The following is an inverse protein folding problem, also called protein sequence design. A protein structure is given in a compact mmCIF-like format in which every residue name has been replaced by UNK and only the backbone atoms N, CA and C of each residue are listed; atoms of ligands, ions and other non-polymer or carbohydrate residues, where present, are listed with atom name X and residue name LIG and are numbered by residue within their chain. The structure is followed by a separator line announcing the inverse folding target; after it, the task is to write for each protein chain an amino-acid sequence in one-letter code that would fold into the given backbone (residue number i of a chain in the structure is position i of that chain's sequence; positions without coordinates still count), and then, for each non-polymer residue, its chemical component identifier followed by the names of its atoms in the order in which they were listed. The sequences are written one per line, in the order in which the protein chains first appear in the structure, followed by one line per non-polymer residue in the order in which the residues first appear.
data_IF_275223460761
#
_entry.id   IF_275223460761
#
_cell.length_a   1.000
_cell.length_b   1.000
_cell.length_c   1.000
_cell.angle_alpha   90.00
_cell.angle_beta   90.00
_cell.angle_gamma   90.00
#
_symmetry.space_group_name_H-M   'P 1'
#
loop_
_entity.id
_entity.type
_entity.pdbx_description
1 polymer ?
#
# COMPACT_ATOMS: atom_id res chain seq x y z
N UNK A 1 -23.01 -34.42 2.90
CA UNK A 1 -23.46 -32.79 3.45
C UNK A 1 -22.86 -32.37 4.18
N UNK A 2 -21.53 -31.80 4.53
CA UNK A 2 -21.13 -31.09 4.39
C UNK A 2 -19.97 -30.39 4.57
N UNK A 3 -18.50 -30.90 3.99
CA UNK A 3 -17.31 -30.67 4.06
C UNK A 3 -17.07 -29.55 4.74
N UNK A 4 -17.10 -29.22 5.97
CA UNK A 4 -16.01 -28.28 6.92
C UNK A 4 -14.60 -28.12 6.66
N UNK A 5 -13.98 -27.50 5.47
CA UNK A 5 -13.08 -27.77 5.25
C UNK A 5 -12.73 -26.30 5.74
N UNK A 6 -12.03 -26.23 7.30
CA UNK A 6 -11.40 -24.96 7.77
C UNK A 6 -10.13 -25.24 7.18
N UNK A 7 -9.72 -24.82 6.05
CA UNK A 7 -8.23 -24.12 6.08
C UNK A 7 -8.08 -23.34 6.17
N UNK A 8 -7.41 -23.20 7.38
CA UNK A 8 -6.76 -22.10 8.07
C UNK A 8 -5.40 -22.33 7.83
N UNK A 9 -5.14 -21.89 6.94
CA UNK A 9 -3.74 -21.59 5.73
C UNK A 9 -3.96 -20.10 5.71
N UNK A 10 -3.43 -19.66 6.64
CA UNK A 10 -1.67 -18.98 6.00
C UNK A 10 -1.04 -18.38 7.15
N UNK A 11 0.15 -18.94 7.30
CA UNK A 11 1.67 -18.64 8.51
C UNK A 11 2.08 -17.57 8.60
N UNK A 12 1.80 -16.89 9.50
CA UNK A 12 3.21 -15.93 10.12
C UNK A 12 4.18 -16.43 9.64
N UNK A 13 4.43 -15.54 8.16
CA UNK A 13 6.17 -15.54 7.60
C UNK A 13 5.77 -13.79 8.01
N UNK A 14 6.73 -13.49 8.96
CA UNK A 14 7.20 -12.36 9.23
C UNK A 14 8.31 -11.92 8.03
N UNK A 15 8.16 -11.20 7.26
CA UNK A 15 8.65 -9.55 7.26
C UNK A 15 9.59 -10.29 5.58
N UNK A 16 9.27 -11.04 4.47
CA UNK A 16 9.67 -10.97 3.35
C UNK A 16 8.78 -10.78 2.59
N UNK A 17 7.92 -9.79 1.89
CA UNK A 17 7.12 -10.52 0.66
C UNK A 17 7.95 -9.42 -0.27
N UNK A 18 8.00 -10.36 -1.79
CA UNK A 18 8.35 -9.55 -2.72
C UNK A 18 7.74 -8.69 -3.45
N UNK A 19 6.92 -8.08 -2.85
CA UNK A 19 5.65 -7.15 -3.44
C UNK A 19 5.82 -5.86 -2.83
N UNK A 20 5.62 -4.53 -3.60
CA UNK A 20 5.56 -3.40 -3.06
C UNK A 20 4.03 -2.71 -3.76
N UNK A 21 3.44 -2.47 -2.91
CA UNK A 21 2.17 -1.58 -3.89
C UNK A 21 2.32 -0.20 -3.81
N UNK A 22 2.48 0.31 -5.12
CA UNK A 22 2.15 2.00 -5.60
C UNK A 22 0.96 2.36 -5.94
N UNK A 23 1.23 3.74 -5.30
CA UNK A 23 -0.45 4.03 -5.23
C UNK A 23 0.21 5.93 -5.61
N UNK A 24 1.46 5.98 -6.24
CA UNK A 24 2.07 7.26 -6.68
C UNK A 24 3.17 7.37 -7.55
N UNK A 25 4.15 8.58 -7.27
CA UNK A 25 4.64 8.62 -8.28
C UNK A 25 5.96 7.45 -8.54
N UNK A 26 6.46 6.62 -7.95
CA UNK A 26 6.97 5.15 -8.35
C UNK A 26 6.20 4.36 -9.39
N UNK A 27 5.06 4.76 -9.78
CA UNK A 27 4.78 3.97 -10.72
C UNK A 27 4.99 3.66 -12.28
N UNK A 28 4.90 2.66 -12.60
CA UNK A 28 5.15 3.07 -14.09
C UNK A 28 4.77 4.48 -15.08
N UNK A 29 5.54 4.95 -15.81
CA UNK A 29 5.29 6.49 -16.78
C UNK A 29 5.15 7.55 -15.33
N UNK A 30 5.59 7.38 -14.44
CA UNK A 30 5.73 8.90 -13.03
C UNK A 30 6.92 9.32 -12.97
N UNK A 31 7.38 10.25 -12.66
CA UNK A 31 8.45 11.16 -12.26
C UNK A 31 9.68 10.10 -11.36
N UNK A 32 9.22 9.31 -10.67
CA UNK A 32 10.36 8.38 -10.03
C UNK A 32 9.98 7.24 -10.74
N UNK A 33 9.56 6.64 -11.66
CA UNK A 33 9.88 5.20 -12.29
C UNK A 33 11.33 4.82 -11.91
N UNK A 34 12.35 5.56 -12.13
CA UNK A 34 13.57 5.35 -12.79
C UNK A 34 14.28 4.60 -11.32
N UNK A 35 13.59 5.01 -9.69
CA UNK A 35 13.76 4.25 -8.66
C UNK A 35 13.33 2.89 -8.71
N UNK A 36 12.69 2.45 -9.59
CA UNK A 36 12.28 0.78 -9.56
C UNK A 36 12.40 0.41 -10.86
N UNK A 37 12.80 1.25 -12.15
CA UNK A 37 13.12 0.49 -13.18
C UNK A 37 14.62 0.02 -13.61
N UNK A 38 15.42 -0.23 -12.49
CA UNK A 38 16.35 -1.03 -12.99
C UNK A 38 15.96 -2.37 -12.38
N UNK A 39 14.71 -2.81 -11.54
CA UNK A 39 14.28 -4.02 -10.99
C UNK A 39 13.40 -4.70 -11.70
N UNK A 40 13.87 -6.12 -11.83
CA UNK A 40 13.23 -6.72 -12.39
C UNK A 40 12.22 -7.69 -12.03
N UNK A 41 10.95 -7.03 -12.41
CA UNK A 41 9.26 -7.43 -11.80
C UNK A 41 8.47 -7.35 -12.71
N UNK A 42 7.49 -8.16 -12.51
CA UNK A 42 5.95 -7.62 -12.67
C UNK A 42 5.06 -6.46 -12.06
N UNK A 43 4.57 -6.03 -12.71
CA UNK A 43 3.51 -4.83 -12.56
C UNK A 43 1.61 -5.17 -12.75
N UNK A 44 0.97 -5.11 -11.86
CA UNK A 44 -0.39 -5.79 -11.81
C UNK A 44 -1.30 -4.39 -11.16
N UNK A 45 -2.39 -4.51 -11.91
CA UNK A 45 -3.47 -3.28 -11.40
C UNK A 45 -4.20 -4.11 -10.28
N UNK A 46 -4.16 -3.30 -8.68
CA UNK A 46 -4.61 -3.44 -7.43
C UNK A 46 -5.32 -2.39 -7.03
N UNK A 47 -5.70 -2.44 -5.56
CA UNK A 47 -6.18 -1.70 -4.89
C UNK A 47 -5.90 -2.02 -2.94
N UNK A 48 -6.18 -1.17 -2.85
CA UNK A 48 -5.91 -1.59 -1.38
C UNK A 48 -7.06 -0.92 -0.06
N UNK A 49 -7.53 -0.58 0.98
CA UNK A 49 -7.85 -0.19 1.84
C UNK A 49 -8.01 1.10 2.49
N UNK A 50 -8.49 2.09 1.83
CA UNK A 50 -7.54 3.69 2.69
C UNK A 50 -8.12 4.95 2.33
N UNK A 51 -7.69 5.82 3.00
CA UNK A 51 -8.00 6.82 1.88
C UNK A 51 -7.11 7.88 1.22
N UNK A 52 -6.92 8.18 -0.06
CA UNK A 52 -5.85 9.02 -0.80
C UNK A 52 -6.17 10.43 -0.01
N UNK A 53 -4.63 10.79 0.54
CA UNK A 53 -4.49 12.13 0.66
C UNK A 53 -4.35 13.21 -0.09
N UNK A 54 -5.06 14.05 -1.02
CA UNK A 54 -4.35 15.21 -1.23
C UNK A 54 -3.11 15.51 -1.05
N UNK A 55 -2.15 16.14 -2.03
CA UNK A 55 -1.02 17.02 -1.83
C UNK A 55 -1.28 18.02 -0.79
N UNK A 56 -0.52 18.00 0.07
CA UNK A 56 -0.66 19.22 1.13
C UNK A 56 -0.76 18.63 2.52
N UNK A 57 -1.35 18.17 2.82
CA UNK A 57 -1.35 16.82 3.73
C UNK A 57 0.08 16.65 4.61
N UNK A 58 0.91 17.11 5.43
CA UNK A 58 2.10 17.10 6.10
C UNK A 58 3.03 15.53 5.82
N UNK A 59 4.44 15.02 5.08
CA UNK A 59 5.09 16.43 5.22
C UNK A 59 5.43 16.98 3.69
N UNK A 60 6.20 18.08 4.17
CA UNK A 60 7.19 19.19 3.09
C UNK A 60 7.07 18.85 1.77
N UNK A 61 6.05 19.36 1.18
CA UNK A 61 5.79 19.22 -0.60
C UNK A 61 5.93 18.40 -1.33
N UNK A 62 4.83 17.76 -2.00
CA UNK A 62 4.61 17.31 -3.30
C UNK A 62 3.97 16.38 -3.97
N UNK A 63 3.62 15.67 -2.67
CA UNK A 63 3.01 13.88 -3.37
C UNK A 63 1.57 13.36 -2.62
N UNK A 64 1.40 12.41 -3.05
CA UNK A 64 0.12 11.80 -2.36
C UNK A 64 0.23 11.19 -1.53
N UNK A 65 -0.73 10.86 -0.18
CA UNK A 65 -0.41 10.50 0.59
C UNK A 65 -1.30 9.22 0.85
N UNK A 66 -1.43 8.14 1.56
CA UNK A 66 -3.07 7.34 1.99
C UNK A 66 -2.62 7.05 3.20
N UNK A 67 -3.56 6.85 4.14
CA UNK A 67 -4.29 6.25 5.40
C UNK A 67 -4.71 5.50 5.51
N UNK A 68 -4.09 3.93 5.58
CA UNK A 68 -4.89 2.80 5.79
C UNK A 68 -6.02 2.32 6.53
N UNK A 69 -6.94 1.75 6.00
CA UNK A 69 -8.04 1.46 6.60
C UNK A 69 -7.84 0.81 7.76
N UNK A 70 -8.24 0.53 9.18
CA UNK A 70 -8.02 -0.49 10.08
C UNK A 70 -8.20 -2.01 9.49
N UNK A 71 -6.91 -3.15 9.94
CA UNK A 71 -7.34 -4.90 9.57
C UNK A 71 -8.07 -4.82 10.43
N UNK A 72 -9.32 -5.33 9.81
CA UNK A 72 -10.71 -6.41 10.50
C UNK A 72 -11.94 -5.68 10.88
N UNK A 73 -12.16 -4.33 10.10
CA UNK A 73 -13.67 -4.26 9.49
C UNK A 73 -14.21 -5.16 8.60
N UNK A 74 -14.98 -5.86 8.85
CA UNK A 74 -15.77 -7.09 8.14
C UNK A 74 -16.33 -6.55 7.39
N UNK A 75 -15.95 -7.13 5.97
CA UNK A 75 -17.02 -6.66 4.58
C UNK A 75 -18.13 -6.36 4.53
N UNK A 76 -18.64 -5.42 5.43
CA UNK A 76 -20.05 -4.99 5.28
C UNK A 76 -20.42 -3.19 5.88
N UNK A 77 -19.00 -2.47 6.19
CA UNK A 77 -19.10 -0.86 5.61
C UNK A 77 -19.20 -0.68 4.00
N UNK A 78 -19.99 -0.11 3.39
CA UNK A 78 -19.94 -0.24 2.03
C UNK A 78 -18.84 0.80 1.77
N UNK A 79 -18.20 1.44 2.48
CA UNK A 79 -17.99 3.05 2.73
C UNK A 79 -16.22 2.55 2.76
N UNK A 80 -15.48 1.09 2.79
CA UNK A 80 -14.12 1.45 3.05
C UNK A 80 -13.43 1.98 1.86
N UNK A 81 -13.35 3.09 1.38
CA UNK A 81 -12.54 3.54 0.35
C UNK A 81 -11.75 2.73 -0.27
N UNK A 82 -11.77 2.59 -1.80
CA UNK A 82 -10.59 1.38 -2.49
C UNK A 82 -10.08 2.60 -3.09
N UNK A 83 -8.54 2.40 -2.76
CA UNK A 83 -7.58 2.76 -3.92
C UNK A 83 -7.25 2.06 -4.59
N UNK A 84 -6.88 2.73 -5.76
CA UNK A 84 -5.97 2.40 -7.10
C UNK A 84 -4.66 2.41 -6.89
N UNK A 85 -3.85 1.18 -7.05
CA UNK A 85 -2.28 1.84 -7.57
C UNK A 85 -2.63 0.33 -8.50
N UNK A 86 -0.95 0.01 -7.80
CA UNK A 86 -0.14 -0.99 -8.74
C UNK A 86 0.53 -1.72 -7.83
N UNK A 87 0.41 -3.19 -7.78
CA UNK A 87 1.26 -4.21 -7.39
C UNK A 87 2.61 -4.61 -7.70
N UNK A 88 3.74 -3.73 -7.46
CA UNK A 88 4.94 -4.35 -7.79
C UNK A 88 5.48 -5.98 -7.34
N UNK A 89 5.89 -6.54 -7.94
CA UNK A 89 6.27 -8.05 -7.45
C UNK A 89 7.61 -8.59 -8.38
N UNK A 90 8.82 -9.04 -7.38
CA UNK A 90 10.02 -9.13 -7.85
C UNK A 90 10.77 -9.63 -6.79
N UNK A 91 11.26 -10.38 -6.96
CA UNK A 91 12.42 -11.62 -6.29
C UNK A 91 13.58 -10.98 -5.51
N UNK A 92 13.30 -9.58 -6.27
CA UNK A 92 15.30 -8.92 -6.21
C UNK A 92 14.97 -7.91 -5.47
N UNK A 93 13.58 -7.42 -4.73
CA UNK A 93 13.00 -6.18 -4.14
C UNK A 93 13.51 -6.34 -2.65
N UNK A 94 13.49 -7.89 -2.10
CA UNK A 94 14.67 -7.73 -0.95
C UNK A 94 15.91 -6.93 -0.84
N UNK A 95 16.32 -6.82 -2.01
CA UNK A 95 17.70 -6.39 -2.01
C UNK A 95 17.44 -4.72 -2.26
N UNK A 96 16.59 -4.46 -2.22
CA UNK A 96 16.31 -2.89 -2.77
C UNK A 96 15.53 -2.15 -1.55
N UNK A 97 15.23 -2.32 -0.36
CA UNK A 97 14.28 -2.04 0.34
C UNK A 97 15.23 -1.16 1.20
N UNK A 98 16.38 -0.81 1.42
CA UNK A 98 16.73 -0.07 2.35
C UNK A 98 17.35 1.13 1.13
N UNK A 99 17.63 0.64 -0.03
CA UNK A 99 17.43 2.21 -0.97
C UNK A 99 16.14 2.69 -1.44
N UNK A 100 15.05 2.29 -1.16
CA UNK A 100 13.74 2.71 -1.02
C UNK A 100 13.71 3.49 0.44
N UNK A 101 14.21 2.39 1.26
CA UNK A 101 13.50 3.74 2.58
C UNK A 101 14.40 4.67 2.57
N UNK A 102 15.90 5.18 1.93
CA UNK A 102 16.64 5.40 2.22
C UNK A 102 15.94 6.92 1.02
N UNK A 103 15.56 6.62 -0.16
CA UNK A 103 14.82 7.55 -1.44
C UNK A 103 13.47 8.35 -0.51
N UNK A 104 12.56 7.56 -0.29
CA UNK A 104 11.54 7.77 0.77
C UNK A 104 11.91 8.95 2.29
N UNK A 105 12.86 8.37 2.23
CA UNK A 105 13.32 9.50 4.07
C UNK A 105 12.61 9.79 5.12
N UNK A 106 12.19 10.57 5.47
CA UNK A 106 11.62 10.43 7.21
C UNK A 106 10.34 11.06 6.75
N UNK A 107 9.86 11.34 5.38
CA UNK A 107 8.38 11.77 5.38
C UNK A 107 7.74 10.46 5.36
N UNK A 108 7.88 9.61 4.79
CA UNK A 108 7.05 7.98 4.86
C UNK A 108 7.83 6.92 5.61
N UNK A 109 7.03 6.21 5.99
CA UNK A 109 7.53 4.62 6.28
C UNK A 109 6.68 3.83 5.66
N UNK A 110 7.59 2.63 5.27
CA UNK A 110 6.96 1.46 4.56
C UNK A 110 6.69 0.25 6.03
N UNK A 111 5.03 -0.16 5.68
CA UNK A 111 4.52 -1.04 6.54
C UNK A 111 3.76 -1.87 5.41
N UNK A 112 3.50 -3.37 6.27
CA UNK A 112 2.88 -4.53 5.76
C UNK A 112 1.55 -4.11 5.78
N UNK A 113 0.15 -4.40 4.21
CA UNK A 113 -0.30 -3.91 4.15
C UNK A 113 -1.42 -5.52 2.84
N UNK A 114 -2.23 -5.49 3.22
CA UNK A 114 -3.50 -6.51 2.40
C UNK A 114 -3.98 -5.48 1.03
N UNK A 115 -3.10 -6.14 0.14
CA UNK A 115 -3.66 -5.55 -1.23
C UNK A 115 -4.60 -6.43 -2.31
N UNK A 116 -5.91 -6.51 -2.86
CA UNK A 116 -6.69 -6.85 -3.90
C UNK A 116 -6.18 -7.46 -5.24
N UNK A 117 -5.57 -7.80 -5.94
CA UNK A 117 -6.07 -8.20 -7.19
C UNK A 117 -6.79 -7.87 -7.81
N UNK A 118 -6.78 -7.78 -9.42
CA UNK A 118 -7.98 -7.53 -10.33
C UNK A 118 -8.76 -8.66 -10.20
N UNK A 119 -8.15 -10.11 -10.14
CA UNK A 119 -8.71 -11.09 -10.18
C UNK A 119 -9.53 -11.46 -8.74
N UNK A 120 -9.15 -10.33 -7.68
CA UNK A 120 -9.94 -10.52 -6.60
C UNK A 120 -9.36 -11.33 -5.41
N UNK A 121 -7.82 -12.04 -5.49
CA UNK A 121 -7.33 -12.20 -4.78
C UNK A 121 -6.37 -11.17 -4.18
N UNK A 122 -6.54 -11.83 -2.55
CA UNK A 122 -5.68 -10.83 -1.61
C UNK A 122 -4.24 -11.75 -1.12
N UNK A 123 -3.25 -10.69 -1.15
CA UNK A 123 -2.22 -10.44 -1.15
C UNK A 123 -1.52 -9.73 -0.05
N UNK A 124 -0.28 -10.26 1.01
CA UNK A 124 0.97 -9.50 1.46
C UNK A 124 1.75 -8.46 0.50
N UNK A 125 1.59 -7.15 1.12
CA UNK A 125 2.46 -6.24 0.29
C UNK A 125 3.07 -5.05 0.82
N UNK A 126 4.16 -4.80 0.76
CA UNK A 126 4.46 -2.92 1.03
C UNK A 126 4.04 -1.96 0.76
N UNK A 127 3.77 -1.04 1.37
CA UNK A 127 3.28 0.07 0.96
C UNK A 127 4.01 1.10 2.07
N UNK A 128 4.86 2.65 1.42
CA UNK A 128 5.02 3.86 1.84
C UNK A 128 3.66 4.56 2.02
N UNK A 129 3.67 4.58 3.79
CA UNK A 129 2.60 5.55 3.64
C UNK A 129 3.23 7.06 4.32
N UNK A 130 2.63 8.01 4.59
CA UNK A 130 3.02 9.31 5.46
C UNK A 130 3.19 8.94 6.67
N UNK A 131 4.58 9.63 6.87
CA UNK A 131 5.06 8.85 8.85
C UNK A 131 4.12 10.06 9.57
N UNK A 132 3.22 9.62 10.71
CA UNK A 132 3.36 10.28 11.67
C UNK A 132 1.67 10.97 11.62
N UNK A 133 1.13 10.58 9.99
CA UNK A 133 -0.13 10.96 9.70
C UNK A 133 -1.54 9.72 10.17
N UNK A 134 -2.22 10.47 11.62
CA UNK A 134 -3.17 10.06 11.73
C UNK A 134 -4.35 10.53 10.68
N UNK A 135 -5.27 10.04 10.54
CA UNK A 135 -6.62 10.46 9.79
C UNK A 135 -7.52 11.16 10.62
N UNK A 136 -7.43 12.49 11.12
CA UNK A 136 -7.76 13.27 12.05
C UNK A 136 -9.37 13.76 11.03
N UNK A 137 -10.60 13.27 11.32
CA UNK A 137 -12.02 13.22 10.71
C UNK A 137 -11.78 14.79 10.40
N UNK A 138 -11.63 15.84 9.65
CA UNK A 138 -11.97 17.17 10.08
C UNK A 138 -13.46 17.60 10.26
N UNK A 139 -13.25 17.77 11.81
CA UNK A 139 -14.56 18.20 12.05
C UNK A 139 -14.66 19.61 11.58
N UNK A 140 -15.77 19.69 10.74
CA UNK A 140 -16.71 20.70 10.16
C UNK A 140 -16.72 21.96 10.48
N UNK A 141 -15.45 22.93 10.98
CA UNK A 141 -15.86 24.29 11.68
C UNK A 141 -17.00 24.97 11.20
N UNK A 142 -18.19 24.95 10.85
CA UNK A 142 -19.39 25.54 10.83
C UNK A 142 -19.13 27.20 11.00
N UNK A 143 -19.48 27.99 10.23
CA UNK A 143 -19.42 29.51 10.44
C UNK A 143 -20.66 29.43 10.97
#
# INVERSE_FOLDING_TARGET
MLVLAIRCSRGKGAGMTDRLFVYGTLAPGRPNEHVLADVLGTWEAATVRGTLLPHGWGAEVGFPGIVLAEEGVEDGAEDGLEVGGVLFSSEELARHWERLDEFEGEGYERVLTRVTRDNGETVDAHIYVPRGVAFEPQASTGA
#
